data_IF_702804012326
#
_entry.id   IF_702804012326
#
_cell.length_a   1.000
_cell.length_b   1.000
_cell.length_c   1.000
_cell.angle_alpha   90.00
_cell.angle_beta   90.00
_cell.angle_gamma   90.00
#
_symmetry.space_group_name_H-M   'P 1'
#
loop_
_entity.id
_entity.type
_entity.pdbx_description
1 polymer ?
#
# COMPACT_ATOMS: atom_id res chain seq x y z
N UNK A 1 -38.74 12.16 -1.28
CA UNK A 1 -37.48 13.20 -1.87
C UNK A 1 -36.07 13.05 -0.67
N UNK A 2 -36.66 13.05 0.35
CA UNK A 2 -35.65 13.95 1.81
C UNK A 2 -34.83 12.42 1.42
N UNK A 3 -35.18 11.21 0.97
CA UNK A 3 -34.57 9.87 1.74
C UNK A 3 -33.07 9.91 0.33
N UNK A 4 -33.52 10.52 -0.96
CA UNK A 4 -32.82 10.30 -1.83
C UNK A 4 -31.58 11.78 -1.97
N UNK A 5 -31.93 12.43 -1.21
CA UNK A 5 -30.89 13.25 -0.97
C UNK A 5 -30.15 13.32 0.15
N UNK A 6 -30.74 12.29 1.42
CA UNK A 6 -29.42 11.78 2.44
C UNK A 6 -28.35 11.16 1.91
N UNK A 7 -29.41 9.92 1.16
CA UNK A 7 -28.85 9.02 0.52
C UNK A 7 -27.36 9.73 -0.74
N UNK A 8 -27.88 10.49 -0.97
CA UNK A 8 -26.63 11.62 -2.00
C UNK A 8 -25.72 12.10 -0.79
N UNK A 9 -25.82 12.17 -0.43
CA UNK A 9 -25.60 13.00 1.07
C UNK A 9 -24.25 11.89 1.85
N UNK A 10 -24.78 11.11 1.92
CA UNK A 10 -23.99 10.14 2.32
C UNK A 10 -22.77 9.43 1.63
N UNK A 11 -23.19 9.32 0.68
CA UNK A 11 -22.36 8.96 -0.76
C UNK A 11 -21.45 9.80 -1.11
N UNK A 12 -21.69 11.13 -1.08
CA UNK A 12 -20.30 12.18 -1.79
C UNK A 12 -19.27 12.20 -0.25
N UNK A 13 -20.13 11.80 1.07
CA UNK A 13 -19.23 12.12 2.17
C UNK A 13 -18.10 10.44 2.00
N UNK A 14 -18.42 9.38 1.82
CA UNK A 14 -17.78 8.69 1.54
C UNK A 14 -17.03 8.36 0.32
N UNK A 15 -17.06 8.91 -0.80
CA UNK A 15 -16.24 9.28 -1.76
C UNK A 15 -14.95 10.34 -1.56
N UNK A 16 -15.36 11.08 -0.62
CA UNK A 16 -14.43 11.97 -0.16
C UNK A 16 -13.84 11.77 0.66
N UNK A 17 -13.94 10.70 1.51
CA UNK A 17 -12.88 10.04 3.14
C UNK A 17 -12.37 8.74 2.06
N UNK A 18 -12.81 8.23 0.95
CA UNK A 18 -11.89 7.09 0.18
C UNK A 18 -10.47 7.67 -0.22
N UNK A 19 -10.97 8.92 -1.34
CA UNK A 19 -9.80 10.09 -1.67
C UNK A 19 -8.88 10.32 -1.08
N UNK A 20 -8.95 10.92 -0.08
CA UNK A 20 -8.57 11.32 1.59
C UNK A 20 -7.81 10.15 2.04
N UNK A 21 -8.23 8.71 2.12
CA UNK A 21 -7.32 7.17 2.33
C UNK A 21 -6.26 7.45 1.49
N UNK A 22 -6.55 7.48 0.36
CA UNK A 22 -5.56 7.35 -1.08
C UNK A 22 -4.45 8.21 -1.08
N UNK A 23 -4.88 9.48 -1.13
CA UNK A 23 -3.89 10.86 -0.90
C UNK A 23 -2.88 10.55 0.77
N UNK A 24 -3.50 10.18 1.86
CA UNK A 24 -2.66 9.80 3.39
C UNK A 24 -2.04 8.54 2.90
N UNK A 25 -2.66 7.58 2.31
CA UNK A 25 -1.23 6.45 1.74
C UNK A 25 -0.11 6.89 0.86
N UNK A 26 -0.74 7.61 0.30
CA UNK A 26 0.46 7.97 -1.04
C UNK A 26 1.51 9.27 0.21
N UNK A 27 1.20 9.98 0.68
CA UNK A 27 1.96 11.05 1.74
C UNK A 27 3.19 9.51 2.77
N UNK A 28 2.08 8.49 3.16
CA UNK A 28 2.97 7.70 4.09
C UNK A 28 3.86 6.87 3.13
N UNK A 29 3.74 6.75 1.77
CA UNK A 29 4.47 5.98 0.73
C UNK A 29 5.52 6.85 0.86
N UNK A 30 5.63 8.15 0.76
CA UNK A 30 6.53 9.15 0.36
C UNK A 30 7.70 9.39 1.70
N UNK A 31 6.86 8.97 2.64
CA UNK A 31 7.56 9.26 4.30
C UNK A 31 8.43 7.85 4.40
N UNK A 32 8.00 6.89 4.02
CA UNK A 32 8.28 5.89 3.81
C UNK A 32 10.10 5.69 3.22
N UNK A 33 9.93 5.69 1.65
CA UNK A 33 10.76 6.84 0.92
C UNK A 33 12.09 7.24 0.83
N UNK A 34 11.52 8.65 1.47
CA UNK A 34 12.38 9.57 2.07
C UNK A 34 13.23 9.59 3.24
N UNK A 35 12.47 8.71 4.25
CA UNK A 35 12.70 9.06 5.68
C UNK A 35 12.56 7.42 6.64
N UNK A 36 13.44 5.97 5.45
CA UNK A 36 13.70 4.99 6.21
C UNK A 36 14.25 4.81 7.77
N UNK A 37 14.62 5.65 8.13
CA UNK A 37 14.90 5.31 9.51
C UNK A 37 13.56 6.16 10.27
N UNK A 38 12.59 6.41 9.87
CA UNK A 38 11.73 7.04 10.84
C UNK A 38 10.84 5.84 11.87
N UNK A 39 11.05 6.65 13.66
CA UNK A 39 10.62 5.31 14.29
C UNK A 39 9.56 4.80 13.97
N UNK A 40 8.39 4.82 13.11
CA UNK A 40 7.46 4.15 13.02
C UNK A 40 7.27 3.41 11.34
N UNK A 41 8.14 3.29 11.05
CA UNK A 41 8.98 2.61 9.76
C UNK A 41 8.13 1.69 9.50
N UNK A 42 8.35 0.28 10.55
CA UNK A 42 7.22 -0.80 10.34
C UNK A 42 5.72 -0.79 10.32
N UNK A 43 5.30 -0.07 11.02
CA UNK A 43 3.90 0.54 10.87
C UNK A 43 3.24 0.81 9.44
N UNK A 44 4.37 1.95 8.74
CA UNK A 44 4.12 2.10 7.37
C UNK A 44 4.05 1.11 6.61
N UNK A 45 5.19 -0.16 6.58
CA UNK A 45 4.94 -1.09 5.88
C UNK A 45 3.92 -1.60 5.62
N UNK A 46 3.38 -2.09 7.23
CA UNK A 46 2.68 -2.90 7.06
C UNK A 46 1.16 -2.34 6.55
N UNK A 47 0.98 -0.73 7.10
CA UNK A 47 -0.23 -0.62 6.02
C UNK A 47 -0.02 -0.89 4.76
N UNK A 48 1.24 -0.33 4.12
CA UNK A 48 1.21 -0.20 2.45
C UNK A 48 0.80 -1.82 2.14
N UNK A 49 1.60 -2.86 2.59
CA UNK A 49 1.71 -3.59 2.63
C UNK A 49 0.35 -5.07 2.36
N UNK A 50 -0.61 -4.42 3.57
CA UNK A 50 -1.47 -4.80 3.62
C UNK A 50 -3.01 -3.75 2.88
N UNK A 51 -3.05 -2.55 2.45
CA UNK A 51 -3.61 -2.07 1.63
C UNK A 51 -3.14 -2.66 -0.18
N UNK A 52 -2.03 -3.14 0.15
CA UNK A 52 -2.18 -3.33 -1.78
C UNK A 52 -2.28 -4.30 -2.00
N UNK A 53 -3.14 -5.53 -0.88
CA UNK A 53 -4.26 -6.28 -1.26
C UNK A 53 -5.57 -5.86 -1.54
N UNK A 54 -5.75 -4.83 -1.25
CA UNK A 54 -7.37 -4.62 -1.63
C UNK A 54 -7.95 -4.38 -2.78
N UNK A 55 -9.12 -4.58 -2.53
CA UNK A 55 -10.19 -4.16 -3.91
C UNK A 55 -10.48 -3.40 -4.86
N UNK A 56 -9.76 -1.88 -3.95
CA UNK A 56 -9.86 -0.70 -4.51
C UNK A 56 -8.74 -0.39 -5.30
N UNK A 57 -9.06 -0.58 -6.79
CA UNK A 57 -7.86 0.37 -7.53
C UNK A 57 -6.54 1.28 -7.25
N UNK A 58 -7.24 2.41 -7.16
CA UNK A 58 -6.46 3.68 -7.07
C UNK A 58 -5.68 3.58 -5.70
N UNK A 59 -6.19 2.39 -4.91
CA UNK A 59 -5.51 2.32 -3.35
C UNK A 59 -4.28 1.52 -3.58
N UNK A 60 -4.62 0.46 -4.38
CA UNK A 60 -3.58 -0.38 -4.73
C UNK A 60 -2.57 -0.14 -5.36
N UNK A 61 -2.56 1.05 -6.88
CA UNK A 61 -2.19 1.36 -7.43
C UNK A 61 -0.83 2.23 -6.33
N UNK A 62 -1.48 3.07 -6.05
CA UNK A 62 -0.93 4.09 -5.06
C UNK A 62 0.17 3.05 -4.04
N UNK A 63 -0.26 1.81 -3.54
CA UNK A 63 0.80 0.86 -2.78
C UNK A 63 2.21 0.56 -3.56
N UNK A 64 1.51 -0.22 -4.44
CA UNK A 64 2.27 -0.97 -5.67
C UNK A 64 3.13 0.08 -6.47
N UNK A 65 3.28 1.30 -6.66
CA UNK A 65 3.90 2.09 -6.90
C UNK A 65 4.73 2.59 -5.92
N UNK A 66 4.53 2.24 -4.45
CA UNK A 66 5.11 2.74 -3.38
C UNK A 66 6.33 1.32 -3.13
N UNK A 67 5.93 0.11 -2.75
CA UNK A 67 6.33 -1.05 -3.08
C UNK A 67 7.72 -1.02 -4.62
N UNK A 68 7.07 -0.91 -5.55
CA UNK A 68 8.01 -0.88 -6.64
C UNK A 68 9.40 0.39 -6.36
N UNK A 69 9.24 1.40 -6.00
CA UNK A 69 10.06 2.33 -5.34
C UNK A 69 11.16 2.02 -4.43
N UNK A 70 10.45 1.57 -3.26
CA UNK A 70 11.32 0.73 -2.38
C UNK A 70 11.94 -0.43 -2.79
N UNK A 71 11.68 -1.00 -3.77
CA UNK A 71 12.25 -2.45 -3.93
C UNK A 71 13.71 -2.03 -5.26
N UNK A 72 13.79 -1.02 -5.87
CA UNK A 72 14.32 -0.87 -6.69
C UNK A 72 15.46 0.42 -6.08
N UNK A 73 15.47 0.81 -5.40
CA UNK A 73 16.07 1.93 -4.94
C UNK A 73 16.10 2.42 -3.56
N UNK A 74 15.12 1.62 -2.73
CA UNK A 74 14.89 2.27 -1.51
C UNK A 74 15.62 2.34 -0.06
N UNK A 75 16.92 1.13 -0.16
CA UNK A 75 16.61 0.38 1.00
C UNK A 75 18.39 -0.02 0.88
N UNK A 76 19.41 0.25 0.92
CA UNK A 76 20.89 0.04 0.95
C UNK A 76 20.92 -1.27 1.85
N UNK A 77 20.87 -1.32 2.90
CA UNK A 77 20.65 -2.51 4.41
C UNK A 77 19.87 -3.44 3.65
N UNK A 78 18.60 -3.20 2.98
CA UNK A 78 17.76 -4.34 2.49
C UNK A 78 17.02 -4.90 3.85
N UNK A 79 16.72 -3.96 4.80
CA UNK A 79 16.17 -4.61 6.13
C UNK A 79 14.70 -4.26 5.87
N UNK A 80 13.76 -2.95 5.31
CA UNK A 80 12.74 -2.56 5.37
C UNK A 80 12.06 -3.21 3.90
N UNK A 81 12.72 -3.71 3.10
CA UNK A 81 12.40 -4.29 2.00
C UNK A 81 12.68 -5.81 2.37
N UNK A 82 13.21 -6.60 3.13
CA UNK A 82 12.86 -7.81 3.56
C UNK A 82 11.59 -7.80 4.70
N UNK A 83 11.06 -6.69 5.34
CA UNK A 83 10.12 -6.75 5.80
C UNK A 83 9.19 -6.54 5.63
N UNK A 84 9.30 -5.85 4.20
CA UNK A 84 8.07 -5.63 3.07
C UNK A 84 7.62 -6.86 2.48
N UNK A 85 8.41 -8.23 2.07
CA UNK A 85 8.65 -9.04 1.24
C UNK A 85 8.42 -10.56 2.33
N UNK A 86 8.62 -10.34 3.99
CA UNK A 86 8.06 -11.35 4.72
C UNK A 86 6.21 -10.95 4.76
N UNK A 87 6.30 -9.72 4.76
CA UNK A 87 5.00 -9.47 5.49
C UNK A 87 3.58 -9.76 4.24
N UNK A 88 4.15 -9.35 3.05
CA UNK A 88 3.48 -9.70 1.40
C UNK A 88 3.37 -11.49 1.25
N UNK A 89 4.58 -12.11 1.97
CA UNK A 89 4.46 -13.40 1.89
C UNK A 89 3.32 -14.19 2.95
N UNK A 90 3.52 -13.53 3.89
CA UNK A 90 2.35 -13.68 4.91
C UNK A 90 0.94 -14.04 4.61
N UNK A 91 0.93 -12.61 4.11
CA UNK A 91 -0.35 -12.44 3.58
C UNK A 91 -1.15 -13.18 2.67
N UNK A 92 -0.38 -13.28 1.62
CA UNK A 92 -0.43 -14.23 0.53
C UNK A 92 -0.55 -15.78 0.99
N UNK A 93 0.40 -16.32 1.87
CA UNK A 93 -0.05 -17.74 2.60
C UNK A 93 -0.96 -17.70 3.34
N UNK A 94 -2.11 -17.19 4.50
CA UNK A 94 -3.07 -16.88 5.38
C UNK A 94 -4.09 -16.28 4.58
N UNK A 95 -3.60 -15.66 3.01
CA UNK A 95 -5.01 -14.88 2.07
C UNK A 95 -5.75 -16.26 2.00
N UNK A 96 -7.29 -15.94 2.03
CA UNK A 96 -8.59 -17.30 1.22
C UNK A 96 -8.75 -16.30 -0.49
N UNK A 97 -8.11 -15.22 -0.38
CA UNK A 97 -8.60 -14.84 -2.12
C UNK A 97 -7.11 -14.58 -2.51
N UNK A 98 -7.39 -14.68 -3.78
CA UNK A 98 -6.33 -14.38 -4.88
C UNK A 98 -5.74 -13.25 -4.75
N UNK A 99 -4.61 -12.77 -4.31
CA UNK A 99 -3.67 -11.39 -4.20
C UNK A 99 -3.56 -11.07 -5.44
N UNK A 100 -3.58 -9.52 -5.56
CA UNK A 100 -4.00 -8.76 -7.21
C UNK A 100 -2.62 -9.40 -8.03
N UNK A 101 -2.84 -9.24 -9.14
CA UNK A 101 -1.52 -9.46 -10.01
C UNK A 101 -0.49 -8.04 -9.85
N UNK A 102 -1.11 -7.02 -9.77
CA UNK A 102 -0.49 -5.95 -9.81
C UNK A 102 0.73 -6.02 -8.75
N UNK A 103 0.33 -6.32 -7.40
CA UNK A 103 0.68 -5.93 -6.14
C UNK A 103 1.61 -7.69 -6.14
N UNK A 104 1.82 -8.56 -7.22
CA UNK A 104 2.57 -9.51 -7.17
C UNK A 104 3.51 -9.02 -7.86
N UNK A 105 3.09 -8.44 -9.22
CA UNK A 105 3.61 -7.68 -9.61
C UNK A 105 4.76 -6.30 -9.26
N UNK A 106 4.68 -5.96 -8.46
CA UNK A 106 5.83 -4.87 -7.63
C UNK A 106 7.05 -5.87 -7.31
N UNK A 107 7.23 -7.38 -6.99
CA UNK A 107 8.07 -8.16 -7.08
C UNK A 107 9.44 -7.92 -7.95
N UNK A 108 8.95 -7.58 -9.33
CA UNK A 108 9.77 -7.69 -10.09
C UNK A 108 11.13 -6.76 -10.35
N UNK A 109 10.64 -5.55 -9.50
CA UNK A 109 11.47 -4.50 -9.05
C UNK A 109 12.72 -4.66 -7.71
N UNK A 110 12.72 -6.49 -7.36
CA UNK A 110 13.51 -6.69 -6.60
C UNK A 110 15.03 -6.67 -6.90
N UNK A 111 16.12 -6.00 -6.73
CA UNK A 111 17.40 -6.18 -6.87
C UNK A 111 17.77 -7.08 -5.64
N UNK A 112 17.79 -8.37 -6.27
CA UNK A 112 18.87 -9.15 -5.22
C UNK A 112 20.11 -9.23 -6.17
N UNK A 113 21.05 -8.88 -5.12
CA UNK A 113 22.36 -8.88 -4.71
C UNK A 113 22.79 -10.28 -4.63
N UNK A 114 23.39 -11.46 -5.13
CA UNK A 114 23.63 -12.65 -4.58
C UNK A 114 25.46 -12.89 -4.75
#
# INVERSE_FOLDING_TARGET
>A
LEACVRMGASRWAQDHERKHAVHATRCLGELLLRAPHFNFRSNIVRVICQRSGTPIAAMREVCCSVLQRLFDCGDPQGDVILEAVQLISKLVKDGKLPYPADAVRSFTALRLEV
#
